data_IF_542908230094
#
_entry.id   IF_542908230094
#
_cell.length_a   1.000
_cell.length_b   1.000
_cell.length_c   1.000
_cell.angle_alpha   90.00
_cell.angle_beta   90.00
_cell.angle_gamma   90.00
#
_symmetry.space_group_name_H-M   'P 1'
#
loop_
_entity.id
_entity.type
_entity.pdbx_description
1 polymer ?
#
# COMPACT_ATOMS: atom_id res chain seq x y z
N UNK A 1 -10.83 -13.86 -28.85
CA UNK A 1 -11.79 -13.85 -27.86
C UNK A 1 -12.73 -12.85 -27.87
N UNK A 2 -13.90 -12.49 -27.33
CA UNK A 2 -14.54 -11.08 -27.54
C UNK A 2 -14.33 -10.61 -26.19
N UNK A 3 -13.39 -10.03 -25.70
CA UNK A 3 -13.38 -9.49 -24.25
C UNK A 3 -13.97 -8.03 -24.55
N UNK A 4 -15.02 -8.19 -23.46
CA UNK A 4 -15.79 -7.31 -22.24
C UNK A 4 -15.85 -7.06 -21.09
N UNK A 5 -15.84 -5.71 -21.17
CA UNK A 5 -15.63 -4.27 -19.91
C UNK A 5 -16.19 -5.48 -18.61
N UNK A 6 -15.48 -5.49 -17.60
CA UNK A 6 -16.08 -5.69 -16.21
C UNK A 6 -17.20 -4.78 -15.70
N UNK A 7 -17.84 -5.11 -15.58
CA UNK A 7 -19.08 -3.61 -14.70
C UNK A 7 -19.27 -4.85 -13.57
N UNK A 8 -19.32 -5.29 -13.21
CA UNK A 8 -20.19 -6.43 -12.32
C UNK A 8 -18.73 -7.67 -11.54
N UNK A 9 -19.33 -7.98 -10.51
CA UNK A 9 -18.47 -8.85 -9.50
C UNK A 9 -18.72 -10.46 -9.88
N UNK A 10 -19.70 -10.62 -10.89
CA UNK A 10 -19.75 -11.92 -11.89
C UNK A 10 -18.56 -12.07 -12.92
N UNK A 11 -18.71 -10.59 -13.55
CA UNK A 11 -17.55 -10.24 -14.78
C UNK A 11 -16.32 -10.48 -14.36
N UNK A 12 -16.23 -9.85 -13.36
CA UNK A 12 -14.77 -9.81 -12.16
C UNK A 12 -14.41 -11.26 -12.12
N UNK A 13 -15.00 -12.59 -11.64
CA UNK A 13 -14.94 -13.74 -11.60
C UNK A 13 -14.27 -14.16 -12.54
N UNK A 14 -15.38 -13.78 -13.64
CA UNK A 14 -15.34 -14.79 -15.05
C UNK A 14 -14.11 -14.58 -15.46
N UNK A 15 -13.49 -13.01 -15.12
CA UNK A 15 -12.16 -12.90 -16.18
C UNK A 15 -10.69 -13.25 -15.35
N UNK A 16 -10.93 -13.43 -14.04
CA UNK A 16 -10.12 -14.12 -12.68
C UNK A 16 -9.93 -15.18 -13.49
N UNK A 17 -10.86 -16.10 -13.46
CA UNK A 17 -11.27 -17.87 -13.97
C UNK A 17 -10.34 -17.75 -15.23
N UNK A 18 -10.63 -16.66 -16.03
CA UNK A 18 -9.83 -16.84 -17.28
C UNK A 18 -8.49 -16.62 -17.55
N UNK A 19 -7.71 -15.41 -16.79
CA UNK A 19 -6.76 -15.22 -16.82
C UNK A 19 -5.97 -16.57 -15.82
N UNK A 20 -6.73 -17.21 -15.10
CA UNK A 20 -5.48 -18.09 -14.12
C UNK A 20 -5.23 -19.60 -15.49
N UNK A 21 -6.49 -19.57 -16.00
CA UNK A 21 -6.40 -20.55 -17.00
C UNK A 21 -5.10 -20.03 -18.11
N UNK A 22 -4.67 -18.99 -18.57
CA UNK A 22 -3.74 -18.79 -19.67
C UNK A 22 -2.30 -18.13 -18.76
N UNK A 23 -2.37 -17.63 -17.52
CA UNK A 23 -1.52 -17.21 -17.02
C UNK A 23 0.06 -17.56 -17.34
N UNK A 24 0.19 -18.64 -17.69
CA UNK A 24 1.49 -18.71 -18.39
C UNK A 24 1.62 -19.23 -20.09
N UNK A 25 0.46 -18.17 -20.37
CA UNK A 25 0.71 -18.18 -21.72
C UNK A 25 2.16 -17.40 -21.98
N UNK A 26 2.74 -17.95 -23.56
CA UNK A 26 4.18 -16.84 -23.64
C UNK A 26 3.51 -15.93 -24.35
N UNK A 27 4.01 -15.28 -24.26
CA UNK A 27 3.99 -13.82 -24.91
C UNK A 27 4.33 -13.50 -26.22
N UNK A 28 3.05 -12.72 -27.07
CA UNK A 28 3.01 -12.62 -28.27
C UNK A 28 2.66 -13.63 -28.93
N UNK A 29 1.94 -14.52 -27.82
CA UNK A 29 0.69 -15.94 -28.77
C UNK A 29 -0.73 -14.90 -28.50
N UNK A 30 -1.43 -15.49 -28.91
CA UNK A 30 -3.02 -15.17 -28.52
C UNK A 30 -3.72 -15.39 -27.35
N UNK A 31 -3.03 -16.13 -26.81
CA UNK A 31 -3.57 -16.31 -24.73
C UNK A 31 -2.62 -15.30 -24.10
N UNK A 32 -1.13 -15.15 -24.59
CA UNK A 32 -0.59 -14.13 -24.00
C UNK A 32 -0.84 -13.20 -24.23
N UNK A 33 -1.26 -12.12 -25.28
CA UNK A 33 -2.31 -10.88 -25.77
C UNK A 33 -3.21 -10.63 -24.69
N UNK A 34 -4.28 -11.92 -25.10
CA UNK A 34 -5.58 -12.28 -23.75
C UNK A 34 -5.02 -11.63 -22.41
N UNK A 35 -4.26 -12.70 -22.07
CA UNK A 35 -3.64 -12.65 -20.61
C UNK A 35 -3.24 -11.38 -19.98
N UNK A 36 -2.53 -10.26 -20.76
CA UNK A 36 -1.94 -9.02 -20.85
C UNK A 36 -3.23 -8.25 -20.44
N UNK A 37 -4.36 -8.53 -21.49
CA UNK A 37 -5.38 -7.41 -21.37
C UNK A 37 -6.26 -7.68 -20.43
N UNK A 38 -6.52 -9.30 -19.82
CA UNK A 38 -7.29 -9.33 -18.87
C UNK A 38 -6.60 -8.89 -17.94
N UNK A 39 -5.48 -8.90 -17.33
CA UNK A 39 -4.65 -8.03 -16.41
C UNK A 39 -5.30 -6.56 -16.14
N UNK A 40 -4.94 -6.59 -16.84
CA UNK A 40 -5.06 -4.62 -17.55
C UNK A 40 -6.87 -4.55 -17.09
N UNK A 41 -7.80 -4.88 -17.02
CA UNK A 41 -9.08 -4.70 -17.07
C UNK A 41 -9.52 -4.75 -16.07
N UNK A 42 -8.89 -5.91 -15.53
CA UNK A 42 -9.10 -6.55 -13.86
C UNK A 42 -8.26 -5.29 -13.22
N UNK A 43 -7.12 -5.41 -13.50
CA UNK A 43 -6.66 -4.12 -12.64
C UNK A 43 -7.67 -3.21 -12.26
N UNK A 44 -7.68 -2.33 -13.34
CA UNK A 44 -8.32 -1.12 -13.26
C UNK A 44 -10.07 -1.08 -12.45
N UNK A 45 -10.73 -2.74 -13.07
CA UNK A 45 -11.77 -2.65 -11.73
C UNK A 45 -11.56 -3.01 -10.25
N UNK A 46 -10.54 -3.73 -9.56
CA UNK A 46 -9.90 -3.70 -8.80
C UNK A 46 -9.29 -2.18 -7.94
N UNK A 47 -8.78 -1.09 -8.89
CA UNK A 47 -8.59 0.03 -8.49
C UNK A 47 -9.78 0.94 -8.08
N UNK A 48 -11.21 0.35 -8.96
CA UNK A 48 -12.25 1.07 -8.63
C UNK A 48 -13.15 0.84 -7.59
N UNK A 49 -12.64 -0.56 -7.18
CA UNK A 49 -14.06 -1.42 -6.66
C UNK A 49 -13.47 -1.61 -5.35
N UNK A 50 -11.84 -2.36 -5.06
CA UNK A 50 -11.01 -2.51 -3.98
C UNK A 50 -9.99 -1.96 -3.84
N UNK A 51 -10.12 -0.62 -3.62
CA UNK A 51 -8.97 0.26 -3.71
C UNK A 51 -8.08 -0.33 -2.28
N UNK A 52 -6.37 -0.88 -2.48
CA UNK A 52 -5.66 -0.99 -1.78
C UNK A 52 -5.45 0.67 -1.08
N UNK A 53 -5.92 0.66 0.38
CA UNK A 53 -5.74 1.91 1.26
C UNK A 53 -4.42 1.87 1.68
N UNK A 54 -3.65 2.99 1.10
CA UNK A 54 -2.82 3.25 1.88
C UNK A 54 -2.14 3.19 3.52
N UNK A 55 -1.73 2.20 4.37
CA UNK A 55 -1.54 2.52 5.24
C UNK A 55 -1.53 3.77 5.72
N UNK A 56 -1.94 4.26 7.02
CA UNK A 56 -2.21 5.01 8.06
C UNK A 56 -0.45 5.24 8.19
N UNK A 57 -0.39 6.58 8.26
CA UNK A 57 1.28 6.93 8.95
C UNK A 57 1.96 6.24 9.52
N UNK A 58 1.45 5.64 11.07
CA UNK A 58 1.67 5.08 12.22
C UNK A 58 1.83 3.76 11.62
N UNK A 59 1.01 3.16 10.78
CA UNK A 59 1.36 1.80 10.07
C UNK A 59 2.74 1.97 8.97
N UNK A 60 2.31 3.00 8.18
CA UNK A 60 3.31 3.23 7.14
C UNK A 60 5.15 3.00 7.70
N UNK A 61 4.81 4.00 9.15
CA UNK A 61 6.82 3.63 10.11
C UNK A 61 6.83 2.32 10.92
N UNK A 62 5.77 1.62 10.93
CA UNK A 62 6.30 0.34 11.40
C UNK A 62 6.76 -0.77 10.12
N UNK A 63 5.82 -1.03 8.65
CA UNK A 63 5.98 -1.12 8.19
C UNK A 63 7.37 -1.45 7.50
N UNK A 64 8.02 -0.18 7.72
CA UNK A 64 9.42 0.58 7.35
C UNK A 64 10.49 0.18 8.39
N UNK A 65 10.20 -0.05 9.43
CA UNK A 65 10.85 -0.29 10.51
C UNK A 65 11.18 -1.68 10.80
N UNK A 66 10.51 -2.35 10.11
CA UNK A 66 10.63 -3.86 10.06
C UNK A 66 10.88 -4.22 8.97
N UNK A 67 11.00 -3.32 7.31
CA UNK A 67 11.75 -3.26 6.62
C UNK A 67 13.19 -3.10 6.52
N UNK A 68 13.47 -2.53 7.70
CA UNK A 68 15.02 -2.03 7.67
C UNK A 68 15.72 -2.33 8.86
N UNK A 69 14.97 -3.17 9.88
CA UNK A 69 15.68 -3.77 10.69
C UNK A 69 15.60 -3.02 11.87
N UNK A 70 14.99 -2.13 12.14
CA UNK A 70 14.50 -0.70 13.19
C UNK A 70 13.95 -1.14 14.36
N UNK A 71 14.18 -1.16 15.57
CA UNK A 71 13.92 -1.19 17.00
C UNK A 71 13.56 0.21 17.33
N UNK A 72 12.52 0.15 18.08
CA UNK A 72 11.96 1.88 18.88
C UNK A 72 13.03 2.54 19.61
N UNK A 73 14.27 1.63 19.64
CA UNK A 73 15.45 2.70 20.21
C UNK A 73 15.84 3.56 19.35
N UNK A 74 15.75 2.90 18.04
CA UNK A 74 16.77 3.85 16.71
C UNK A 74 15.95 5.15 16.33
N UNK A 75 14.46 4.86 16.21
CA UNK A 75 13.13 5.97 16.15
C UNK A 75 13.57 6.92 17.69
N UNK A 76 14.31 7.10 18.21
CA UNK A 76 14.49 8.26 19.38
C UNK A 76 15.25 8.80 18.44
N UNK A 77 15.94 8.77 17.78
CA UNK A 77 17.26 9.84 17.28
C UNK A 77 15.89 10.54 16.22
N UNK A 78 14.80 9.87 15.68
CA UNK A 78 14.20 10.05 14.42
C UNK A 78 13.05 11.15 14.75
N UNK A 79 12.22 10.77 15.44
CA UNK A 79 11.23 11.33 16.45
C UNK A 79 11.67 12.36 17.62
N UNK A 80 12.72 11.99 18.38
CA UNK A 80 12.93 12.65 19.80
C UNK A 80 12.64 11.50 20.55
N UNK A 81 12.48 12.10 22.13
CA UNK A 81 12.32 11.28 23.05
C UNK A 81 11.89 9.93 23.20
N UNK A 82 12.65 8.97 24.18
CA UNK A 82 12.21 7.65 24.42
C UNK A 82 10.29 7.51 24.67
N UNK A 83 10.33 8.75 25.03
CA UNK A 83 8.33 9.02 25.98
C UNK A 83 8.19 9.37 24.57
N UNK A 84 8.49 10.52 23.58
CA UNK A 84 7.41 10.73 22.59
C UNK A 84 7.32 9.65 20.95
N UNK A 85 8.83 9.21 21.38
CA UNK A 85 9.02 7.79 20.49
C UNK A 85 7.83 7.05 20.58
N UNK A 86 7.60 6.74 21.97
CA UNK A 86 6.47 5.27 22.28
C UNK A 86 4.92 6.35 22.45
N UNK A 87 4.81 7.07 22.48
CA UNK A 87 3.21 8.36 22.29
C UNK A 87 2.92 7.73 20.58
N UNK A 88 3.61 8.34 20.00
CA UNK A 88 3.78 8.14 18.49
C UNK A 88 3.23 6.93 17.86
N UNK A 89 4.27 5.99 18.21
CA UNK A 89 3.86 4.30 17.66
C UNK A 89 3.01 3.69 18.18
N UNK A 90 2.75 4.29 19.49
CA UNK A 90 1.45 3.92 20.10
C UNK A 90 -0.17 4.54 19.99
N UNK A 91 0.15 5.82 19.07
CA UNK A 91 -0.99 6.52 18.24
C UNK A 91 -1.54 6.94 19.79
N UNK A 92 -0.81 7.57 20.56
CA UNK A 92 -0.91 8.39 21.89
C UNK A 92 -0.77 10.13 21.00
N UNK A 93 -0.10 10.16 20.28
CA UNK A 93 0.19 11.80 19.99
C UNK A 93 0.45 11.69 17.75
N UNK A 94 -0.15 12.97 18.18
CA UNK A 94 0.27 13.07 16.22
C UNK A 94 1.75 13.48 16.14
N UNK A 95 2.27 12.86 14.41
CA UNK A 95 3.59 13.60 14.18
C UNK A 95 3.18 15.10 14.03
N UNK A 96 4.28 15.77 14.44
CA UNK A 96 4.97 17.46 14.08
C UNK A 96 5.47 17.70 13.22
N UNK A 97 5.75 18.83 12.24
CA UNK A 97 6.20 18.64 11.06
C UNK A 97 7.51 18.22 11.39
N UNK A 98 8.43 18.45 11.83
CA UNK A 98 9.70 18.24 12.52
C UNK A 98 10.12 16.90 12.52
N UNK A 99 9.05 16.22 13.29
CA UNK A 99 9.38 14.42 12.98
C UNK A 99 8.93 14.14 11.57
N UNK A 100 7.51 14.87 10.66
CA UNK A 100 7.56 13.82 9.46
C UNK A 100 8.67 14.22 8.23
N UNK A 101 9.03 15.24 8.80
CA UNK A 101 10.87 15.75 7.64
C UNK A 101 11.76 14.86 8.08
N UNK A 102 11.98 14.56 9.18
CA UNK A 102 12.91 13.45 9.59
C UNK A 102 12.17 12.20 9.49
N UNK A 103 11.17 11.72 9.19
CA UNK A 103 10.99 10.42 8.64
C UNK A 103 11.08 10.31 7.87
N UNK A 104 10.92 11.65 6.88
CA UNK A 104 10.74 11.28 5.19
C UNK A 104 12.48 11.12 4.77
N UNK A 105 13.06 12.28 5.82
CA UNK A 105 14.55 12.30 5.25
C UNK A 105 15.71 10.60 5.91
N UNK A 106 14.86 9.86 6.76
CA UNK A 106 15.24 8.67 7.45
C UNK A 106 14.89 7.38 7.25
N UNK A 107 13.41 7.53 6.71
CA UNK A 107 12.95 6.19 6.54
C UNK A 107 12.30 6.04 5.16
N UNK A 108 12.78 7.26 4.20
CA UNK A 108 12.27 7.46 3.18
C UNK A 108 10.53 6.85 2.89
N UNK A 109 9.67 8.17 3.73
CA UNK A 109 8.46 8.03 3.28
C UNK A 109 7.81 9.21 2.68
N UNK A 110 6.87 8.73 1.94
CA UNK A 110 6.36 10.43 1.10
C UNK A 110 5.77 11.45 2.55
N UNK A 111 5.75 12.74 2.44
CA UNK A 111 5.25 13.56 3.00
C UNK A 111 3.58 13.71 3.32
N UNK A 112 3.24 13.44 1.99
CA UNK A 112 1.27 13.23 1.64
C UNK A 112 1.17 11.62 2.52
N UNK A 113 2.14 10.69 2.56
CA UNK A 113 1.04 9.62 3.72
C UNK A 113 1.17 10.22 4.71
N UNK A 114 2.47 10.84 5.26
CA UNK A 114 2.67 11.15 6.71
C UNK A 114 1.79 12.14 7.67
N UNK A 115 1.28 13.20 6.49
CA UNK A 115 0.26 14.19 6.60
C UNK A 115 -1.12 13.65 6.58
N UNK A 116 -1.73 12.25 6.38
CA UNK A 116 -2.83 11.62 6.40
C UNK A 116 -2.95 12.08 7.95
N UNK A 117 -4.28 11.81 8.15
CA UNK A 117 -5.11 12.28 9.59
C UNK A 117 -5.33 10.43 9.67
N UNK A 118 -5.17 10.22 11.24
CA UNK A 118 -5.11 8.94 12.16
C UNK A 118 -5.95 9.17 13.45
N UNK A 119 -6.93 8.62 13.51
CA UNK A 119 -6.95 8.24 14.88
C UNK A 119 -6.13 8.21 16.21
N UNK A 120 -6.68 8.81 17.00
CA UNK A 120 -5.49 8.66 18.46
C UNK A 120 -5.96 7.80 19.30
N UNK A 121 -5.79 6.86 19.91
CA UNK A 121 -5.50 6.38 21.51
C UNK A 121 -5.98 6.96 22.77
N UNK A 122 -6.55 7.26 23.27
CA UNK A 122 -6.98 7.75 25.03
C UNK A 122 -5.60 6.82 25.89
#
# INVERSE_FOLDING_TARGET
MKIKPIKTEQHYFEALERLEEIFDAKENTPDGDEAEILSLIIDNFENEHYPIEAPDPIEAIRIRMEEMDLKQKDMVEIIGSKSKTSEVLNRKKRLTLDMIRNLQEKLNLSASLLIKNYPIKN
#
